data_IF_048720343985
#
_entry.id   IF_048720343985
#
_cell.length_a   1.000
_cell.length_b   1.000
_cell.length_c   1.000
_cell.angle_alpha   90.00
_cell.angle_beta   90.00
_cell.angle_gamma   90.00
#
_symmetry.space_group_name_H-M   'P 1'
#
loop_
_entity.id
_entity.type
_entity.pdbx_description
1 polymer ?
#
# COMPACT_ATOMS: atom_id res chain seq x y z
N UNK A 1 -10.57 -11.50 -18.76
CA UNK A 1 -9.76 -11.46 -18.25
C UNK A 1 -10.35 -10.51 -16.94
N UNK A 2 -10.58 -11.61 -15.55
CA UNK A 2 -10.78 -10.55 -14.20
C UNK A 2 -9.93 -10.67 -12.89
N UNK A 3 -9.67 -8.87 -13.31
CA UNK A 3 -8.52 -8.35 -12.40
C UNK A 3 -9.00 -8.26 -11.64
N UNK A 4 -8.38 -8.89 -10.10
CA UNK A 4 -8.97 -8.06 -8.47
C UNK A 4 -8.09 -7.89 -7.55
N UNK A 5 -8.10 -6.76 -7.20
CA UNK A 5 -7.32 -5.67 -7.01
C UNK A 5 -7.45 -5.78 -5.19
N UNK A 6 -6.55 -6.31 -3.90
CA UNK A 6 -7.18 -6.12 -2.93
C UNK A 6 -6.27 -5.38 -2.22
N UNK A 7 -6.38 -4.34 -1.68
CA UNK A 7 -5.94 -3.22 -0.88
C UNK A 7 -5.25 -4.01 1.04
N UNK A 8 -4.26 -3.96 1.06
CA UNK A 8 -3.95 -4.32 2.49
C UNK A 8 -4.89 -4.10 3.63
N UNK A 9 -4.92 -5.01 5.07
CA UNK A 9 -5.70 -4.21 5.74
C UNK A 9 -5.35 -3.07 6.58
N UNK A 10 -5.88 -2.46 7.56
CA UNK A 10 -5.97 -1.35 8.16
C UNK A 10 -4.10 -1.51 8.88
N UNK A 11 -3.27 -0.39 8.16
CA UNK A 11 -1.72 -0.47 8.76
C UNK A 11 -1.54 -0.02 10.07
N UNK A 12 -0.35 -0.82 10.92
CA UNK A 12 0.94 -0.19 11.20
C UNK A 12 1.90 0.53 10.56
N UNK A 13 1.88 1.36 10.39
CA UNK A 13 3.28 1.86 9.38
C UNK A 13 4.20 1.53 9.84
N UNK A 14 4.17 1.68 11.30
CA UNK A 14 5.95 2.34 12.07
C UNK A 14 6.01 0.47 12.20
N UNK A 15 5.42 -0.58 12.18
CA UNK A 15 6.17 -1.24 12.26
C UNK A 15 5.91 -2.47 10.98
N UNK A 16 5.43 -1.75 9.59
CA UNK A 16 5.20 -2.56 8.27
C UNK A 16 4.34 -3.90 8.33
N UNK A 17 3.37 -3.54 9.11
CA UNK A 17 2.04 -4.79 9.59
C UNK A 17 0.86 -4.33 9.53
N UNK A 18 -0.02 -5.51 9.93
CA UNK A 18 -1.17 -4.69 10.35
C UNK A 18 -2.05 -4.50 11.98
N UNK A 19 -2.58 -3.45 12.33
CA UNK A 19 -3.31 -2.89 13.34
C UNK A 19 -3.98 -4.38 13.60
N UNK A 20 -4.48 -4.42 14.93
CA UNK A 20 -5.63 -5.37 15.62
C UNK A 20 -6.77 -5.67 14.38
N UNK A 21 -7.26 -4.39 14.52
CA UNK A 21 -8.32 -4.37 13.53
C UNK A 21 -8.11 -4.89 11.80
N UNK A 22 -6.71 -4.29 11.34
CA UNK A 22 -6.30 -5.31 9.94
C UNK A 22 -6.33 -6.40 9.80
N UNK A 23 -6.04 -7.08 11.04
CA UNK A 23 -5.94 -8.83 11.34
C UNK A 23 -7.57 -9.27 11.56
N UNK A 24 -8.10 -8.71 12.05
CA UNK A 24 -10.14 -8.61 11.75
C UNK A 24 -10.53 -8.62 10.28
N UNK A 25 -9.94 -7.56 9.59
CA UNK A 25 -10.14 -7.21 8.78
C UNK A 25 -9.71 -8.54 7.40
N UNK A 26 -8.76 -8.90 7.59
CA UNK A 26 -8.01 -9.99 6.91
C UNK A 26 -8.36 -11.32 7.15
N UNK A 27 -8.93 -11.22 8.30
CA UNK A 27 -9.78 -12.91 8.83
C UNK A 27 -10.85 -13.01 7.88
N UNK A 28 -12.13 -11.70 7.66
CA UNK A 28 -13.02 -11.77 6.66
C UNK A 28 -12.59 -11.41 5.30
N UNK A 29 -11.47 -11.62 5.23
CA UNK A 29 -11.51 -11.26 3.88
C UNK A 29 -11.03 -13.42 3.35
N UNK A 30 -10.39 -13.59 3.92
CA UNK A 30 -10.37 -15.05 3.61
C UNK A 30 -11.20 -16.13 4.43
N UNK A 31 -11.92 -15.68 4.80
CA UNK A 31 -13.80 -16.43 5.07
C UNK A 31 -14.12 -16.36 3.54
N UNK A 32 -14.25 -15.06 2.75
CA UNK A 32 -14.63 -15.03 1.48
C UNK A 32 -13.84 -15.47 0.65
N UNK A 33 -12.33 -16.04 0.59
CA UNK A 33 -11.10 -16.42 -0.47
C UNK A 33 -12.03 -17.67 -1.33
N UNK A 34 -12.56 -18.17 -1.24
CA UNK A 34 -12.79 -19.51 -2.07
C UNK A 34 -13.96 -19.18 -3.19
N UNK A 35 -14.75 -17.84 -2.62
CA UNK A 35 -15.76 -17.85 -3.44
C UNK A 35 -15.07 -16.72 -4.44
N UNK A 36 -13.94 -16.20 -3.92
CA UNK A 36 -13.25 -14.66 -4.91
C UNK A 36 -12.79 -15.85 -6.02
N UNK A 37 -12.66 -16.86 -6.09
CA UNK A 37 -12.25 -18.09 -7.12
C UNK A 37 -11.04 -17.28 -8.50
N UNK A 38 -9.83 -16.89 -7.18
CA UNK A 38 -8.62 -16.30 -7.67
C UNK A 38 -7.67 -17.04 -8.48
N UNK A 39 -7.35 -17.05 -10.04
CA UNK A 39 -6.48 -17.81 -10.43
C UNK A 39 -4.92 -17.57 -10.20
N UNK A 40 -3.87 -16.75 -10.41
CA UNK A 40 -3.02 -16.59 -10.25
C UNK A 40 -2.56 -15.53 -9.39
N UNK A 41 -2.35 -15.39 -8.29
CA UNK A 41 -2.06 -14.23 -6.86
C UNK A 41 -0.54 -13.51 -7.08
N UNK A 42 -0.50 -12.46 -6.78
CA UNK A 42 0.76 -11.71 -6.90
C UNK A 42 0.54 -10.70 -5.66
N UNK A 43 1.81 -10.48 -5.23
CA UNK A 43 2.01 -9.32 -3.73
C UNK A 43 3.34 -8.95 -3.95
N UNK A 44 3.19 -7.89 -3.06
CA UNK A 44 4.11 -6.24 -3.04
C UNK A 44 4.79 -7.51 -1.95
N UNK A 45 6.00 -6.80 -1.97
CA UNK A 45 7.09 -6.80 -1.15
C UNK A 45 6.99 -6.35 0.48
N UNK A 46 5.77 -5.54 0.44
CA UNK A 46 6.03 -5.15 1.86
C UNK A 46 4.99 -5.78 2.75
N UNK A 47 5.59 -5.68 4.38
CA UNK A 47 4.97 -6.76 5.20
C UNK A 47 3.73 -6.58 5.24
N UNK A 48 2.87 -5.63 5.11
CA UNK A 48 2.00 -5.26 5.68
C UNK A 48 0.81 -6.02 4.24
N UNK A 49 1.64 -6.04 3.30
CA UNK A 49 0.75 -6.71 2.07
C UNK A 49 0.72 -8.28 2.07
N UNK A 50 1.97 -8.93 2.21
CA UNK A 50 2.29 -9.91 2.71
C UNK A 50 1.32 -10.71 3.91
N UNK A 51 1.03 -9.62 5.26
CA UNK A 51 0.44 -10.36 5.84
C UNK A 51 -1.12 -10.22 5.73
N UNK A 52 -1.27 -8.95 4.91
CA UNK A 52 -3.05 -9.28 4.29
C UNK A 52 -3.30 -10.20 3.51
N UNK A 53 -2.36 -11.15 2.73
CA UNK A 53 -2.34 -12.11 1.33
C UNK A 53 -2.42 -13.15 2.15
N UNK A 54 -1.59 -13.72 3.30
CA UNK A 54 -1.10 -14.94 4.04
C UNK A 54 -2.51 -15.75 4.42
N UNK A 55 -3.27 -15.11 5.28
CA UNK A 55 -4.43 -15.70 5.44
C UNK A 55 -5.49 -16.15 4.46
N UNK A 56 -5.88 -15.66 3.40
CA UNK A 56 -6.43 -15.95 2.50
C UNK A 56 -5.76 -17.43 1.28
N UNK A 57 -4.36 -17.09 1.37
CA UNK A 57 -3.81 -17.47 0.37
C UNK A 57 -3.26 -19.39 1.04
N UNK A 58 -3.12 -19.43 2.49
CA UNK A 58 -3.25 -20.46 3.73
C UNK A 58 -4.46 -20.94 3.18
N UNK A 59 -6.32 -20.49 3.33
CA UNK A 59 -7.24 -21.42 3.17
C UNK A 59 -7.39 -21.65 1.64
N UNK A 60 -7.11 -21.11 0.77
CA UNK A 60 -7.34 -21.59 -0.99
C UNK A 60 -6.30 -22.73 -1.60
N UNK A 61 -5.19 -22.83 -0.69
CA UNK A 61 -3.92 -23.32 -1.16
C UNK A 61 -3.20 -23.01 -2.00
N UNK A 62 -3.45 -21.90 -2.41
CA UNK A 62 -2.90 -20.76 -3.19
C UNK A 62 -1.52 -20.08 -2.86
N UNK A 63 -0.31 -20.13 -3.99
CA UNK A 63 0.67 -19.81 -3.47
C UNK A 63 0.78 -18.12 -3.97
N UNK A 64 1.36 -16.88 -3.70
CA UNK A 64 1.53 -15.97 -4.19
C UNK A 64 2.60 -15.36 -4.87
N UNK A 65 2.98 -14.92 -6.07
CA UNK A 65 4.54 -14.69 -6.73
C UNK A 65 4.87 -12.81 -6.20
N UNK A 66 5.61 -12.80 -5.33
CA UNK A 66 6.34 -11.39 -4.82
C UNK A 66 6.23 -10.55 -6.40
N UNK A 67 6.35 -9.05 -6.70
CA UNK A 67 6.33 -8.43 -7.26
C UNK A 67 7.24 -7.17 -7.17
N UNK A 68 8.37 -6.77 -7.09
CA UNK A 68 9.11 -5.69 -6.50
C UNK A 68 8.78 -4.39 -7.32
N UNK A 69 8.00 -4.23 -8.25
CA UNK A 69 7.41 -2.97 -8.40
C UNK A 69 5.63 -3.02 -8.01
N UNK A 70 5.30 -3.89 -7.32
CA UNK A 70 4.29 -3.67 -6.66
C UNK A 70 4.37 -2.81 -5.24
N UNK A 71 5.61 -2.63 -5.24
CA UNK A 71 5.89 -2.12 -3.87
C UNK A 71 4.75 -0.17 -4.24
N UNK A 72 4.55 0.22 -3.02
CA UNK A 72 3.95 1.32 -3.05
C UNK A 72 5.00 2.50 -2.82
N UNK A 73 5.15 3.51 -3.82
CA UNK A 73 5.54 4.32 -3.79
C UNK A 73 6.19 5.14 -2.84
N UNK A 74 6.99 5.63 -2.26
CA UNK A 74 7.37 5.92 -1.06
C UNK A 74 7.14 7.57 -0.93
N UNK A 75 6.73 8.11 -2.20
CA UNK A 75 6.30 9.31 -2.31
C UNK A 75 6.79 10.43 -1.45
N UNK A 76 8.48 10.61 -0.77
CA UNK A 76 9.27 11.22 -0.75
C UNK A 76 10.31 12.03 -1.43
N UNK A 77 10.46 13.33 -1.41
CA UNK A 77 10.98 13.83 -1.93
C UNK A 77 11.76 15.11 -1.05
N UNK A 78 13.09 15.18 -1.40
CA UNK A 78 14.09 16.11 -1.10
C UNK A 78 13.86 17.16 -1.49
N UNK A 79 13.30 18.03 -0.67
CA UNK A 79 12.83 19.28 -0.73
C UNK A 79 13.94 20.46 -1.08
N UNK A 80 15.32 19.90 -0.74
CA UNK A 80 16.51 21.08 -1.15
C UNK A 80 16.52 20.52 -2.49
N UNK A 81 16.39 19.60 -3.31
CA UNK A 81 16.36 19.46 -4.74
C UNK A 81 15.25 19.89 -5.51
N UNK A 82 13.78 20.06 -4.97
CA UNK A 82 12.49 20.43 -5.71
C UNK A 82 12.24 21.34 -4.90
N UNK A 83 12.80 23.00 -4.49
CA UNK A 83 11.91 23.95 -3.10
C UNK A 83 10.27 24.14 -3.85
N UNK A 84 10.08 24.03 -5.07
CA UNK A 84 8.80 24.23 -5.67
C UNK A 84 7.52 23.47 -4.86
N UNK A 85 7.72 22.76 -4.47
CA UNK A 85 7.12 21.29 -3.63
C UNK A 85 6.90 21.77 -2.67
N UNK A 86 7.53 22.62 -1.50
CA UNK A 86 7.39 23.32 -0.57
C UNK A 86 6.75 23.70 -0.26
N UNK A 87 6.15 24.92 -1.46
CA UNK A 87 5.25 26.04 -1.60
C UNK A 87 4.10 25.23 -2.02
N UNK A 88 4.11 24.16 -2.69
CA UNK A 88 2.69 23.52 -2.85
C UNK A 88 1.79 22.46 -1.55
N UNK A 89 2.97 22.09 -0.75
CA UNK A 89 2.09 21.22 0.08
C UNK A 89 3.04 21.60 1.32
N UNK A 90 2.64 23.16 1.73
CA UNK A 90 3.37 23.43 3.52
C UNK A 90 3.54 23.31 4.61
N UNK A 91 2.42 21.92 4.38
CA UNK A 91 1.76 21.44 5.76
C UNK A 91 2.60 19.63 5.59
N UNK A 92 3.34 19.32 4.85
CA UNK A 92 3.98 17.63 5.07
C UNK A 92 5.19 17.57 5.33
N UNK A 93 5.50 18.57 6.54
CA UNK A 93 6.94 17.97 6.89
C UNK A 93 6.85 16.63 7.76
N UNK A 94 7.68 15.87 7.17
CA UNK A 94 8.29 14.49 8.08
C UNK A 94 9.23 15.16 9.51
N UNK A 95 9.45 14.18 10.59
CA UNK A 95 10.80 14.51 11.52
C UNK A 95 11.65 14.39 11.22
N UNK A 96 12.38 14.04 9.93
CA UNK A 96 13.68 13.96 9.64
C UNK A 96 13.67 15.39 8.76
N UNK A 97 12.58 16.53 8.60
CA UNK A 97 12.75 17.45 7.75
C UNK A 97 12.81 16.95 6.26
N UNK A 98 11.98 15.79 5.64
CA UNK A 98 11.65 15.38 4.83
C UNK A 98 10.11 15.90 4.36
N UNK A 99 9.65 15.95 3.63
CA UNK A 99 7.88 16.08 3.28
C UNK A 99 7.60 14.90 2.53
N UNK A 100 7.12 14.24 3.30
CA UNK A 100 6.27 12.94 2.67
C UNK A 100 4.79 13.58 1.79
N UNK A 101 4.80 14.05 0.47
CA UNK A 101 4.08 14.10 -0.81
C UNK A 101 2.72 13.35 -0.11
N UNK A 102 1.94 13.73 0.52
CA UNK A 102 0.51 13.24 -0.12
C UNK A 102 -0.32 14.01 -0.92
N UNK A 103 -0.33 12.96 -2.12
CA UNK A 103 -0.71 13.51 -3.51
C UNK A 103 -2.24 13.57 -2.95
N UNK A 104 -2.78 14.99 -3.20
CA UNK A 104 -4.10 15.43 -2.91
C UNK A 104 -4.51 15.24 -4.43
N UNK A 105 -5.21 14.13 -4.97
CA UNK A 105 -5.25 13.55 -6.34
C UNK A 105 -6.32 14.72 -7.10
N UNK A 106 -6.84 15.94 -6.23
CA UNK A 106 -7.85 16.73 -6.94
C UNK A 106 -7.01 18.22 -7.16
N UNK A 107 -5.95 18.54 -7.01
CA UNK A 107 -4.42 19.12 -7.11
C UNK A 107 -3.49 18.64 -7.62
N UNK A 108 -3.61 19.12 -9.21
CA UNK A 108 -2.43 18.81 -10.13
C UNK A 108 -1.82 20.08 -10.55
N UNK A 109 -0.44 19.78 -9.40
CA UNK A 109 0.63 21.10 -9.98
C UNK A 109 0.59 21.06 -11.37
N UNK A 110 1.14 22.44 -11.79
CA UNK A 110 0.87 22.91 -13.13
C UNK A 110 2.60 21.87 -13.80
N UNK A 111 3.37 21.96 -12.68
CA UNK A 111 4.66 21.11 -13.27
C UNK A 111 4.74 19.74 -12.96
N UNK A 112 3.38 18.80 -12.96
CA UNK A 112 3.52 17.53 -13.22
C UNK A 112 2.73 17.59 -14.74
N UNK A 113 2.72 18.14 -15.69
CA UNK A 113 2.15 18.19 -16.80
C UNK A 113 3.28 18.68 -18.18
#
# INVERSE_FOLDING_TARGET
MRLLLIRHGDPDYAHDTLTEKGWREVKLLAERAESLNMGSCFVSPLVRAQDTAAPSLRKTGKNAQTLDWLEEFPARVDLNQVPEFAKAYPNTRTAEGKYQLRVVWDIVPSYWT
#
